data_IF_669352640679
#
_entry.id   IF_669352640679
#
_cell.length_a   1.000
_cell.length_b   1.000
_cell.length_c   1.000
_cell.angle_alpha   90.00
_cell.angle_beta   90.00
_cell.angle_gamma   90.00
#
_symmetry.space_group_name_H-M   'P 1'
#
loop_
_entity.id
_entity.type
_entity.pdbx_description
1 polymer ?
#
# COMPACT_ATOMS: atom_id res chain seq x y z
N UNK A 1 -3.41 -20.14 14.72
CA UNK A 1 -2.43 -18.62 15.34
C UNK A 1 -2.28 -19.32 16.79
N UNK A 2 -0.92 -18.62 17.20
CA UNK A 2 -0.30 -19.15 17.99
C UNK A 2 -1.10 -18.11 19.15
N UNK A 3 -1.87 -19.04 20.69
CA UNK A 3 -2.69 -18.03 21.93
C UNK A 3 -1.14 -17.22 22.57
N UNK A 4 0.24 -17.27 22.22
CA UNK A 4 1.42 -16.49 22.54
C UNK A 4 0.95 -15.13 21.90
N UNK A 5 1.06 -15.07 20.54
CA UNK A 5 1.09 -14.21 19.65
C UNK A 5 -0.06 -13.52 20.30
N UNK A 6 -1.38 -14.10 20.16
CA UNK A 6 -2.75 -13.21 20.62
C UNK A 6 -2.80 -12.39 22.17
N UNK A 7 -1.84 -13.04 22.94
CA UNK A 7 -1.50 -12.57 24.32
C UNK A 7 -0.66 -11.63 23.97
N UNK A 8 0.60 -11.64 23.61
CA UNK A 8 1.00 -10.56 23.49
C UNK A 8 0.84 -8.95 22.59
N UNK A 9 0.28 -9.85 21.70
CA UNK A 9 -0.32 -8.57 20.85
C UNK A 9 -1.39 -7.74 21.38
N UNK A 10 -2.50 -8.56 22.44
CA UNK A 10 -3.15 -7.74 23.52
C UNK A 10 -2.67 -7.00 24.46
N UNK A 11 -1.87 -7.21 25.32
CA UNK A 11 -0.94 -6.99 25.79
C UNK A 11 -0.16 -5.55 25.54
N UNK A 12 0.48 -5.52 24.51
CA UNK A 12 0.60 -4.25 23.39
C UNK A 12 -0.54 -3.70 23.22
N UNK A 13 -1.91 -3.58 22.64
CA UNK A 13 -2.77 -3.01 22.28
C UNK A 13 -3.13 -2.30 23.72
N UNK A 14 -3.24 -3.02 24.89
CA UNK A 14 -4.10 -2.51 26.23
C UNK A 14 -3.22 -1.13 26.87
N UNK A 15 -1.55 -1.39 26.27
CA UNK A 15 -0.69 -0.13 26.97
C UNK A 15 -0.80 1.13 26.59
N UNK A 16 -0.99 1.22 24.96
CA UNK A 16 -0.93 1.93 23.87
C UNK A 16 -2.60 3.17 24.41
N UNK A 17 -1.90 4.38 24.05
CA UNK A 17 -2.83 5.27 23.98
C UNK A 17 -3.49 5.74 22.91
N UNK A 18 -4.96 6.05 22.44
CA UNK A 18 -6.06 6.74 21.29
C UNK A 18 -4.67 7.15 20.48
N UNK A 19 -3.90 7.84 20.70
CA UNK A 19 -3.11 8.54 19.75
C UNK A 19 -2.20 7.65 19.31
N UNK A 20 -1.38 6.38 19.99
CA UNK A 20 -0.30 5.37 19.56
C UNK A 20 -0.98 4.80 18.43
N UNK A 21 -2.32 3.86 18.64
CA UNK A 21 -3.38 3.35 18.08
C UNK A 21 -3.44 4.03 16.91
N UNK A 22 -4.15 5.52 16.77
CA UNK A 22 -3.71 6.11 15.71
C UNK A 22 -2.66 5.80 14.73
N UNK A 23 -1.68 6.27 15.16
CA UNK A 23 -0.48 6.48 14.59
C UNK A 23 0.19 5.01 14.06
N UNK A 24 -0.32 4.00 14.44
CA UNK A 24 -0.21 2.90 14.13
C UNK A 24 -1.07 2.50 12.59
N UNK A 25 -2.08 3.43 12.21
CA UNK A 25 -2.89 3.08 11.30
C UNK A 25 -2.28 4.00 9.73
N UNK A 26 -1.02 4.77 9.84
CA UNK A 26 -0.48 5.66 9.19
C UNK A 26 0.83 4.40 9.07
N UNK A 27 0.83 4.74 7.49
CA UNK A 27 2.31 4.22 6.58
C UNK A 27 2.62 5.47 5.99
N UNK A 28 3.69 6.76 6.26
CA UNK A 28 4.36 7.62 5.74
C UNK A 28 5.07 7.39 4.29
N UNK A 29 5.54 8.46 3.60
CA UNK A 29 7.08 8.13 2.78
C UNK A 29 7.29 8.49 3.88
N UNK A 30 8.86 7.67 3.17
CA UNK A 30 10.12 8.23 3.50
C UNK A 30 11.39 8.14 2.08
N UNK A 31 12.08 9.28 2.36
CA UNK A 31 12.99 9.61 1.16
C UNK A 31 13.95 9.44 1.46
N UNK A 32 15.08 9.28 0.86
CA UNK A 32 16.60 8.88 0.92
C UNK A 32 16.83 7.84 1.81
N UNK A 33 18.19 8.12 2.35
CA UNK A 33 19.00 6.91 3.29
C UNK A 33 19.14 7.77 4.57
N UNK A 34 18.87 9.48 4.25
CA UNK A 34 19.07 10.30 5.87
C UNK A 34 18.24 10.31 6.38
N UNK A 35 17.50 9.88 7.72
CA UNK A 35 16.87 10.64 8.52
C UNK A 35 16.52 11.97 8.73
N UNK A 36 15.56 12.77 7.87
CA UNK A 36 15.54 14.19 8.33
C UNK A 36 14.79 14.55 9.53
N UNK A 37 14.46 15.43 10.34
CA UNK A 37 13.69 15.70 11.30
C UNK A 37 12.48 15.59 11.22
N UNK A 38 11.52 15.96 10.49
CA UNK A 38 10.66 15.41 9.84
C UNK A 38 10.48 14.10 10.30
N UNK A 39 10.86 13.55 9.20
CA UNK A 39 11.29 11.84 9.15
C UNK A 39 11.24 11.12 10.89
N UNK A 40 11.95 11.55 11.42
CA UNK A 40 12.13 11.16 13.26
C UNK A 40 10.69 11.73 13.58
N UNK A 41 10.44 12.85 13.46
CA UNK A 41 8.85 13.13 14.19
C UNK A 41 7.66 12.72 13.68
N UNK A 42 7.57 11.88 12.39
CA UNK A 42 6.40 10.75 12.02
C UNK A 42 7.13 9.80 12.83
N UNK A 43 8.32 9.24 13.59
CA UNK A 43 8.31 7.86 14.12
C UNK A 43 8.05 7.88 15.40
N UNK A 44 8.46 9.13 16.00
CA UNK A 44 8.50 9.56 17.26
C UNK A 44 7.18 10.46 17.73
N UNK A 45 6.45 11.56 17.10
CA UNK A 45 5.61 12.06 17.58
C UNK A 45 4.25 11.57 16.77
N UNK A 46 3.97 11.29 15.89
CA UNK A 46 3.26 10.71 14.97
C UNK A 46 2.70 8.86 15.13
N UNK A 47 3.71 8.72 15.78
CA UNK A 47 3.66 6.86 16.21
C UNK A 47 3.90 6.07 14.66
N UNK A 48 4.01 6.74 13.78
CA UNK A 48 3.88 5.69 12.41
C UNK A 48 3.70 3.87 12.81
N UNK A 49 3.05 3.78 12.02
CA UNK A 49 2.85 2.35 11.98
C UNK A 49 4.09 1.76 11.17
N UNK A 50 4.06 2.70 10.10
CA UNK A 50 4.83 2.01 8.63
C UNK A 50 5.59 3.35 8.19
N UNK A 51 6.43 2.70 7.53
CA UNK A 51 7.17 3.82 6.06
C UNK A 51 7.04 3.23 4.70
N UNK A 52 6.57 3.67 3.85
CA UNK A 52 6.67 3.30 2.41
C UNK A 52 7.92 4.18 1.75
N UNK A 53 8.73 3.22 1.53
CA UNK A 53 10.25 3.53 0.92
C UNK A 53 10.21 4.55 -0.78
N UNK A 54 10.67 5.68 -0.47
CA UNK A 54 11.13 5.65 -1.69
C UNK A 54 12.77 6.51 -1.56
N UNK A 55 13.23 5.68 -1.97
CA UNK A 55 15.01 5.56 -1.90
C UNK A 55 15.65 6.05 -2.80
N UNK A 56 15.30 7.34 -3.36
CA UNK A 56 15.82 8.39 -4.11
C UNK A 56 16.91 9.45 -3.23
N UNK A 57 18.17 9.40 -3.92
CA UNK A 57 19.22 10.11 -2.58
C UNK A 57 18.90 11.81 -2.51
N UNK A 58 18.14 12.10 -4.06
CA UNK A 58 17.69 13.41 -4.01
C UNK A 58 16.53 14.51 -3.29
N UNK A 59 16.03 14.62 -2.74
CA UNK A 59 14.55 15.49 -2.58
C UNK A 59 14.60 16.22 -4.17
N UNK A 60 13.77 15.45 -5.32
CA UNK A 60 13.64 16.29 -6.03
C UNK A 60 12.47 17.03 -6.22
N UNK A 61 12.51 18.12 -7.27
CA UNK A 61 11.28 19.19 -7.43
C UNK A 61 10.56 18.50 -7.43
N UNK A 62 9.87 17.32 -7.40
CA UNK A 62 8.63 16.12 -7.37
C UNK A 62 8.03 16.55 -6.13
N UNK A 63 8.78 16.70 -4.75
CA UNK A 63 8.14 16.99 -4.11
C UNK A 63 7.61 18.15 -3.33
N UNK A 64 8.14 19.33 -4.08
CA UNK A 64 7.88 20.48 -3.44
C UNK A 64 6.40 21.16 -4.58
N UNK A 65 6.08 20.64 -5.21
CA UNK A 65 4.49 20.65 -5.91
C UNK A 65 3.49 19.64 -5.94
N UNK A 66 4.59 18.19 -6.15
CA UNK A 66 2.95 17.21 -5.92
C UNK A 66 2.23 17.24 -5.00
N UNK A 67 2.63 17.27 -3.53
CA UNK A 67 1.97 17.41 -2.26
C UNK A 67 1.39 19.09 -2.09
N UNK A 68 1.39 19.47 -2.92
CA UNK A 68 0.45 21.00 -2.72
C UNK A 68 -0.80 20.58 -3.65
N UNK A 69 0.19 20.33 -4.69
CA UNK A 69 -1.17 20.31 -5.50
C UNK A 69 -2.40 19.23 -4.87
N UNK A 70 -1.76 18.25 -4.27
CA UNK A 70 -3.00 17.77 -3.96
C UNK A 70 -3.60 17.89 -2.45
N UNK A 71 -2.97 18.74 -1.78
CA UNK A 71 -3.50 19.78 -0.54
C UNK A 71 -4.55 20.62 -0.65
N UNK A 72 -4.07 21.58 -1.64
CA UNK A 72 -4.43 22.69 -2.29
C UNK A 72 -5.40 22.47 -3.98
N UNK A 73 -6.73 22.86 -3.65
CA UNK A 73 -6.87 22.26 -4.92
C UNK A 73 -7.26 23.64 -6.08
N UNK A 74 -6.70 24.94 -5.58
CA UNK A 74 -6.50 26.04 -5.98
C UNK A 74 -5.22 26.07 -5.89
N UNK A 75 -4.28 25.16 -6.24
CA UNK A 75 -2.83 25.23 -6.41
C UNK A 75 -2.51 25.85 -8.16
N UNK A 76 -2.09 26.62 -8.69
CA UNK A 76 -1.81 27.08 -9.70
C UNK A 76 -0.67 26.22 -10.10
N UNK A 77 -0.24 25.55 -11.63
CA UNK A 77 0.71 24.86 -11.62
C UNK A 77 1.99 25.97 -11.97
N UNK A 78 3.24 26.39 -11.65
CA UNK A 78 4.15 27.18 -11.89
C UNK A 78 4.21 27.04 -13.89
N UNK A 79 4.60 27.86 -14.65
CA UNK A 79 4.96 27.36 -16.18
C UNK A 79 6.29 26.11 -16.41
N UNK A 80 7.25 26.26 -15.07
CA UNK A 80 8.25 25.47 -15.26
C UNK A 80 7.88 24.42 -14.71
N UNK A 81 6.83 23.91 -14.17
CA UNK A 81 6.37 22.48 -13.57
C UNK A 81 5.91 21.20 -14.33
N UNK A 82 6.77 20.96 -13.71
CA UNK A 82 6.91 19.19 -14.43
C UNK A 82 6.41 18.39 -13.83
N UNK A 83 5.47 17.97 -14.48
CA UNK A 83 4.30 16.96 -13.61
C UNK A 83 4.82 15.35 -13.75
N UNK A 84 5.63 15.01 -12.71
CA UNK A 84 5.94 13.71 -13.36
C UNK A 84 5.34 12.24 -12.38
N UNK A 85 4.12 12.99 -12.23
CA UNK A 85 2.93 11.84 -11.80
C UNK A 85 2.49 11.07 -12.73
N UNK A 86 2.61 11.10 -14.34
CA UNK A 86 2.51 10.64 -15.74
C UNK A 86 3.47 10.38 -15.98
N UNK A 87 5.08 11.22 -15.85
CA UNK A 87 6.32 10.64 -16.14
C UNK A 87 6.81 9.41 -15.31
N UNK A 88 6.61 8.02 -15.90
CA UNK A 88 7.01 7.22 -15.44
C UNK A 88 8.68 7.17 -15.09
N UNK A 89 9.20 7.45 -13.77
CA UNK A 89 10.57 8.31 -13.49
C UNK A 89 11.53 6.81 -13.16
N UNK A 90 12.42 6.66 -14.17
CA UNK A 90 13.13 5.80 -14.09
C UNK A 90 14.08 5.99 -13.31
N UNK A 91 13.89 5.37 -11.96
CA UNK A 91 14.99 6.09 -11.32
C UNK A 91 16.59 5.66 -11.37
N UNK A 92 16.72 5.72 -12.36
CA UNK A 92 18.06 5.52 -13.50
C UNK A 92 18.54 6.30 -14.22
N UNK A 93 17.45 6.56 -14.20
CA UNK A 93 18.01 7.92 -15.14
C UNK A 93 18.35 9.58 -14.61
N UNK A 94 17.97 9.19 -13.25
CA UNK A 94 18.56 10.39 -12.29
C UNK A 94 19.72 9.96 -11.59
N UNK A 95 20.36 8.94 -11.58
CA UNK A 95 22.07 8.46 -11.10
C UNK A 95 22.20 8.18 -9.37
N UNK A 96 21.22 8.55 -9.03
CA UNK A 96 21.77 8.96 -7.34
C UNK A 96 21.13 7.75 -6.61
N UNK A 97 20.86 6.68 -6.60
CA UNK A 97 20.38 5.38 -6.11
C UNK A 97 20.74 5.38 -4.67
N UNK A 98 20.37 4.97 -3.25
CA UNK A 98 20.62 4.70 -1.95
C UNK A 98 21.28 3.33 -2.55
N UNK A 99 22.45 3.31 -1.68
CA UNK A 99 23.32 1.81 -2.08
C UNK A 99 22.41 1.14 -0.96
N UNK A 100 22.55 -0.25 -0.93
CA UNK A 100 21.70 -1.46 -0.45
C UNK A 100 22.50 -1.27 1.17
N UNK A 101 23.80 -0.83 1.29
CA UNK A 101 24.33 -0.74 2.47
C UNK A 101 23.92 0.47 2.96
N UNK A 102 23.92 1.17 2.04
CA UNK A 102 23.29 2.83 3.16
C UNK A 102 21.35 2.63 3.19
N UNK A 103 21.19 2.16 2.42
CA UNK A 103 19.27 1.44 2.76
C UNK A 103 19.20 0.57 3.90
N UNK A 104 20.11 -0.54 3.95
CA UNK A 104 20.11 -0.77 4.87
C UNK A 104 20.69 -0.46 6.55
N UNK A 105 21.43 0.12 6.38
CA UNK A 105 21.79 1.25 7.78
C UNK A 105 20.62 2.32 8.18
N UNK A 106 20.04 2.73 7.11
CA UNK A 106 19.20 3.61 7.37
C UNK A 106 17.71 2.79 8.12
N UNK A 107 17.68 1.93 7.62
CA UNK A 107 16.56 1.16 7.86
C UNK A 107 16.79 0.80 9.44
N UNK A 108 17.77 0.32 9.30
CA UNK A 108 18.46 -0.61 11.00
C UNK A 108 17.90 1.11 12.02
N UNK A 109 18.40 2.15 12.07
CA UNK A 109 17.69 3.01 12.57
C UNK A 109 16.94 3.44 12.41
N UNK A 110 15.82 3.76 11.62
CA UNK A 110 14.77 3.95 12.13
C UNK A 110 13.76 3.01 12.89
N UNK A 111 13.96 1.24 12.56
CA UNK A 111 13.79 0.55 13.62
C UNK A 111 14.08 0.88 14.95
N UNK A 112 15.92 1.21 15.56
CA UNK A 112 16.02 1.29 16.44
C UNK A 112 15.01 2.71 17.27
N UNK A 113 15.20 3.57 16.41
CA UNK A 113 14.31 4.83 16.78
C UNK A 113 12.62 4.48 17.25
N UNK A 114 11.79 3.49 16.31
CA UNK A 114 10.54 2.81 16.38
C UNK A 114 10.74 2.28 18.07
N UNK A 115 11.79 1.74 18.02
CA UNK A 115 11.56 0.64 19.15
C UNK A 115 11.61 1.14 20.59
N UNK A 116 12.21 2.26 20.61
CA UNK A 116 12.87 3.28 21.62
C UNK A 116 11.73 4.38 22.09
N UNK A 117 10.63 4.08 21.17
CA UNK A 117 8.53 4.93 22.07
C UNK A 117 8.95 3.75 23.10
N UNK A 118 7.73 4.45 24.04
CA UNK A 118 6.79 3.89 25.35
C UNK A 118 6.22 2.51 24.30
N UNK A 119 5.66 2.52 23.41
CA UNK A 119 4.99 1.38 23.21
C UNK A 119 5.89 0.05 22.49
N UNK A 120 7.31 0.44 22.00
CA UNK A 120 8.27 -0.65 21.81
C UNK A 120 7.66 -1.20 20.35
N UNK A 121 6.74 -0.42 19.61
CA UNK A 121 6.14 -1.27 18.17
C UNK A 121 7.40 -1.11 16.54
N UNK A 122 7.93 -1.73 16.06
CA UNK A 122 8.66 -1.73 15.40
C UNK A 122 7.83 -1.44 14.03
N UNK A 123 8.19 -1.19 12.98
CA UNK A 123 7.60 0.06 11.95
C UNK A 123 7.59 -1.39 10.65
N UNK A 124 6.48 -1.15 10.05
CA UNK A 124 6.51 -2.15 8.44
C UNK A 124 7.53 -1.17 7.48
N UNK A 125 7.92 -1.92 6.99
CA UNK A 125 8.73 -0.98 5.89
C UNK A 125 7.99 -1.65 4.36
N UNK A 126 7.11 -0.68 3.55
CA UNK A 126 6.84 -0.94 2.25
C UNK A 126 7.45 -0.46 1.30
N UNK A 127 6.82 -1.07 -0.02
CA UNK A 127 7.75 -0.64 -1.09
C UNK A 127 6.88 -0.94 -2.40
N UNK A 128 7.38 -0.71 -3.32
CA UNK A 128 6.63 -0.71 -4.94
C UNK A 128 7.57 -1.63 -5.77
N UNK A 129 7.76 -2.80 -5.91
CA UNK A 129 8.52 -3.31 -6.38
C UNK A 129 8.09 -4.69 -7.43
N UNK A 130 6.84 -4.12 -8.67
CA UNK A 130 6.66 -5.14 -9.79
C UNK A 130 6.87 -5.14 -10.97
N UNK A 131 8.15 -5.03 -10.86
CA UNK A 131 9.27 -5.19 -11.76
C UNK A 131 9.38 -4.56 -12.80
N UNK A 132 10.76 -4.07 -13.78
CA UNK A 132 11.10 -3.24 -14.10
C UNK A 132 10.74 -1.66 -13.97
N UNK A 133 10.50 -0.55 -14.56
CA UNK A 133 10.08 0.74 -15.07
C UNK A 133 9.32 1.39 -13.26
N UNK A 134 8.49 -0.15 -12.88
CA UNK A 134 8.04 0.13 -11.25
C UNK A 134 8.48 -0.40 -10.36
N UNK A 135 9.64 -0.75 -10.24
CA UNK A 135 10.90 -0.64 -9.17
C UNK A 135 10.81 0.78 -8.01
N UNK A 136 10.30 1.02 -7.05
CA UNK A 136 11.00 1.94 -6.50
C UNK A 136 12.76 1.84 -5.77
N UNK A 137 12.89 0.92 -6.29
CA UNK A 137 14.34 0.68 -5.68
C UNK A 137 15.22 -0.04 -7.09
N UNK A 138 16.44 0.56 -7.57
CA UNK A 138 17.14 -0.15 -8.86
C UNK A 138 18.26 -0.51 -8.70
N UNK A 139 18.89 -0.23 -7.24
CA UNK A 139 20.16 0.49 -7.08
C UNK A 139 21.14 -0.78 -7.51
N UNK A 140 22.96 -0.94 -7.79
CA UNK A 140 23.61 -1.53 -8.10
C UNK A 140 23.53 -2.80 -7.02
N UNK A 141 23.19 -3.73 -7.53
CA UNK A 141 23.92 -5.63 -6.58
C UNK A 141 22.08 -5.54 -6.18
N UNK A 142 20.90 -5.43 -6.71
CA UNK A 142 19.59 -5.40 -6.56
C UNK A 142 19.39 -5.95 -8.10
N UNK A 143 18.91 -7.36 -7.81
CA UNK A 143 18.99 -7.96 -9.08
C UNK A 143 17.09 -7.40 -9.44
N UNK A 144 17.21 -6.95 -11.19
CA UNK A 144 15.92 -6.12 -11.67
C UNK A 144 15.21 -7.20 -12.95
N UNK A 145 13.82 -7.46 -12.71
CA UNK A 145 12.98 -8.45 -13.52
C UNK A 145 11.66 -7.86 -14.26
N UNK A 146 11.70 -8.32 -14.99
CA UNK A 146 10.37 -7.89 -16.03
C UNK A 146 8.92 -7.81 -15.54
N UNK A 147 8.77 -6.91 -16.08
CA UNK A 147 7.26 -6.59 -15.57
C UNK A 147 5.87 -7.82 -15.84
N UNK A 148 5.21 -7.99 -15.06
CA UNK A 148 4.52 -9.54 -14.61
C UNK A 148 3.79 -9.88 -16.10
N UNK A 149 3.36 -8.86 -16.91
CA UNK A 149 2.80 -9.60 -18.46
C UNK A 149 3.93 -10.18 -19.01
N UNK A 150 5.58 -9.86 -18.86
CA UNK A 150 6.24 -9.98 -19.37
C UNK A 150 6.52 -11.63 -19.08
N UNK A 151 6.36 -12.19 -17.83
CA UNK A 151 6.74 -13.57 -17.09
C UNK A 151 5.73 -14.35 -17.60
N UNK A 152 4.01 -13.59 -17.31
CA UNK A 152 3.11 -14.84 -18.16
C UNK A 152 3.24 -15.07 -19.81
N UNK A 153 3.97 -14.21 -20.54
CA UNK A 153 4.70 -14.21 -22.28
C UNK A 153 5.63 -15.24 -21.75
N UNK A 154 6.53 -15.56 -20.88
CA UNK A 154 7.45 -16.87 -20.84
C UNK A 154 6.33 -18.36 -20.89
N UNK A 155 5.17 -17.98 -20.04
CA UNK A 155 4.42 -18.90 -20.00
C UNK A 155 5.04 -20.18 -18.85
N UNK A 156 5.82 -19.18 -17.97
CA UNK A 156 6.49 -20.61 -16.55
C UNK A 156 5.95 -20.16 -15.31
N UNK A 157 5.48 -20.82 -14.73
CA UNK A 157 4.58 -20.56 -13.48
C UNK A 157 5.79 -20.57 -12.29
N UNK A 158 6.50 -21.73 -12.40
CA UNK A 158 7.51 -21.71 -11.80
C UNK A 158 8.57 -20.64 -11.44
N UNK A 159 8.62 -19.69 -12.67
CA UNK A 159 9.58 -18.89 -13.13
C UNK A 159 8.92 -17.70 -12.09
N UNK A 160 7.51 -17.32 -12.55
CA UNK A 160 6.59 -16.11 -11.20
C UNK A 160 7.09 -16.61 -10.10
N UNK A 161 7.27 -17.73 -9.27
CA UNK A 161 7.46 -17.79 -8.09
C UNK A 161 8.82 -17.47 -7.35
N UNK A 162 9.62 -17.95 -8.80
CA UNK A 162 11.34 -17.83 -8.20
C UNK A 162 11.97 -16.50 -8.67
N UNK A 163 11.30 -15.77 -9.26
CA UNK A 163 11.18 -14.04 -9.15
C UNK A 163 10.46 -13.45 -7.73
N UNK A 164 9.59 -13.55 -7.59
CA UNK A 164 9.00 -13.37 -6.34
C UNK A 164 9.71 -13.60 -4.84
N UNK A 165 10.17 -15.02 -4.79
CA UNK A 165 11.07 -15.50 -4.08
C UNK A 165 12.58 -14.56 -3.95
N UNK A 166 13.01 -14.95 -5.02
CA UNK A 166 14.28 -13.98 -4.85
C UNK A 166 14.28 -12.67 -4.73
N UNK A 167 13.22 -11.94 -5.55
CA UNK A 167 13.10 -10.36 -5.30
C UNK A 167 13.02 -10.01 -3.62
N UNK A 168 12.09 -10.62 -3.21
CA UNK A 168 11.27 -11.09 -1.68
C UNK A 168 12.75 -10.80 -0.80
N UNK A 169 13.81 -12.33 -0.94
CA UNK A 169 14.86 -12.35 -0.38
C UNK A 169 15.51 -11.45 -0.12
N UNK A 170 15.96 -10.97 -1.53
CA UNK A 170 16.94 -9.71 -1.37
C UNK A 170 16.53 -8.44 -0.73
N UNK A 171 15.17 -8.06 -0.61
CA UNK A 171 15.05 -6.71 -0.18
C UNK A 171 14.60 -7.23 1.32
N UNK A 172 14.19 -8.38 1.64
CA UNK A 172 14.23 -8.84 3.33
C UNK A 172 15.46 -8.72 3.66
N UNK A 173 16.58 -8.85 3.20
CA UNK A 173 17.89 -9.23 4.01
C UNK A 173 18.21 -7.31 3.98
N UNK A 174 17.55 -5.96 3.04
CA UNK A 174 17.83 -5.01 3.35
C UNK A 174 16.72 -4.52 4.28
N UNK A 175 15.87 -4.53 4.89
CA UNK A 175 15.15 -5.07 5.77
C UNK A 175 13.34 -4.23 5.54
N UNK A 176 13.06 -4.51 4.00
CA UNK A 176 11.63 -4.72 3.77
C UNK A 176 10.74 -5.57 4.24
N UNK A 177 9.88 -5.40 4.74
CA UNK A 177 8.90 -6.09 4.74
C UNK A 177 7.84 -6.55 4.41
N UNK A 178 7.14 -5.68 3.37
CA UNK A 178 6.00 -5.86 2.56
C UNK A 178 6.15 -5.39 1.13
N UNK A 179 6.00 -5.87 0.44
CA UNK A 179 5.75 -5.28 -1.19
C UNK A 179 3.90 -5.20 -1.65
N UNK A 180 4.26 -3.85 -2.33
CA UNK A 180 2.89 -3.83 -3.12
C UNK A 180 2.66 -4.47 -4.02
N UNK A 181 2.92 -5.85 -4.68
CA UNK A 181 2.52 -6.52 -5.87
C UNK A 181 1.86 -7.92 -4.94
N UNK A 182 1.19 -8.64 -5.40
CA UNK A 182 1.54 -8.39 -7.08
C UNK A 182 0.21 -8.02 -7.48
N UNK A 183 0.16 -7.36 -8.99
CA UNK A 183 -1.15 -6.08 -9.59
C UNK A 183 -2.30 -7.73 -9.73
N UNK A 184 -3.23 -7.38 -9.23
CA UNK A 184 -4.62 -8.66 -9.62
C UNK A 184 -4.95 -7.87 -10.48
N UNK A 185 -5.39 -7.00 -11.00
CA UNK A 185 -6.26 -6.01 -12.35
C UNK A 185 -6.21 -6.55 -13.28
N UNK A 186 -7.14 -7.50 -13.74
CA UNK A 186 -6.79 -7.88 -15.00
C UNK A 186 -7.40 -6.97 -16.46
N UNK A 187 -6.15 -6.83 -16.81
CA UNK A 187 -6.51 -5.86 -17.92
C UNK A 187 -7.13 -6.05 -19.08
N UNK A 188 -8.42 -6.43 -19.14
CA UNK A 188 -9.47 -6.36 -20.09
C UNK A 188 -9.40 -4.88 -21.12
N UNK A 189 -9.17 -3.97 -20.07
CA UNK A 189 -8.96 -2.74 -21.29
C UNK A 189 -7.81 -2.58 -22.00
N UNK A 190 -7.41 -2.51 -23.41
CA UNK A 190 -5.78 -2.29 -23.76
C UNK A 190 -5.27 -1.14 -23.85
N UNK A 191 -6.72 -0.42 -23.50
CA UNK A 191 -6.25 1.57 -23.60
C UNK A 191 -6.45 1.89 -22.19
N UNK A 192 -6.07 0.97 -21.00
CA UNK A 192 -6.33 1.46 -20.03
C UNK A 192 -5.04 2.24 -19.66
N UNK A 193 -4.97 3.65 -19.04
CA UNK A 193 -3.22 4.73 -19.28
C UNK A 193 -2.58 4.10 -17.94
N UNK A 194 -3.21 3.23 -16.86
CA UNK A 194 -2.11 2.75 -15.65
C UNK A 194 -1.95 1.75 -15.10
N UNK A 195 -2.85 0.45 -16.01
CA UNK A 195 -2.30 -0.87 -15.47
C UNK A 195 -1.41 -1.34 -16.58
N UNK A 196 -1.91 -1.87 -17.82
CA UNK A 196 -0.95 -2.36 -19.04
C UNK A 196 -0.09 -3.07 -18.48
N UNK A 197 1.19 -3.07 -18.80
CA UNK A 197 2.01 -4.61 -18.22
C UNK A 197 2.37 -4.75 -16.84
N UNK A 198 1.69 -3.76 -16.12
CA UNK A 198 1.80 -4.09 -14.99
C UNK A 198 0.83 -5.36 -13.94
N UNK A 199 -0.10 -5.31 -15.69
CA UNK A 199 -1.02 -6.68 -15.00
C UNK A 199 -0.32 -7.86 -15.88
N UNK A 200 -0.59 -9.32 -15.20
CA UNK A 200 -0.37 -10.57 -15.73
C UNK A 200 -0.98 -10.72 -17.00
N UNK A 201 -1.84 -10.12 -17.56
CA UNK A 201 -2.78 -10.19 -18.64
C UNK A 201 -4.23 -10.19 -18.61
N UNK A 202 -4.81 -9.93 -19.54
CA UNK A 202 -6.11 -9.27 -20.05
C UNK A 202 -7.25 -10.85 -19.47
N UNK A 203 -6.94 -11.97 -19.49
CA UNK A 203 -8.06 -13.18 -18.93
C UNK A 203 -7.47 -13.97 -17.96
N UNK A 204 -8.49 -13.78 -16.91
CA UNK A 204 -8.21 -14.19 -15.54
C UNK A 204 -7.68 -15.39 -15.46
N UNK A 205 -8.53 -16.14 -16.12
CA UNK A 205 -8.57 -18.05 -16.06
C UNK A 205 -7.07 -18.13 -16.40
N UNK A 206 -6.48 -17.21 -17.23
CA UNK A 206 -4.53 -17.71 -17.65
C UNK A 206 -3.86 -17.01 -16.50
N UNK A 207 -3.95 -16.00 -15.84
CA UNK A 207 -3.22 -14.94 -14.79
C UNK A 207 -3.38 -15.71 -13.57
N UNK A 208 -4.48 -16.12 -12.99
CA UNK A 208 -4.51 -16.53 -11.62
C UNK A 208 -3.42 -17.79 -10.79
N UNK A 209 -2.85 -18.45 -11.82
CA UNK A 209 -1.67 -19.31 -11.37
C UNK A 209 -0.50 -18.63 -11.26
N UNK A 210 -0.16 -17.62 -12.04
CA UNK A 210 0.88 -16.73 -11.98
C UNK A 210 0.73 -15.89 -10.61
N UNK A 211 -0.30 -14.81 -9.92
CA UNK A 211 -0.77 -14.40 -9.03
C UNK A 211 -0.67 -15.50 -8.31
N UNK A 212 -1.10 -16.46 -7.95
CA UNK A 212 -0.84 -17.27 -6.95
C UNK A 212 0.55 -17.71 -6.82
N UNK A 213 1.47 -18.10 -7.61
CA UNK A 213 2.65 -18.24 -7.32
C UNK A 213 4.11 -16.98 -7.10
N UNK A 214 3.03 -15.77 -7.52
CA UNK A 214 3.90 -15.20 -7.36
C UNK A 214 3.61 -14.59 -5.49
N UNK A 215 2.84 -14.78 -5.03
CA UNK A 215 1.75 -14.81 -3.32
C UNK A 215 3.24 -15.31 -2.99
N UNK A 216 2.89 -17.00 -3.18
CA UNK A 216 3.29 -17.77 -2.11
C UNK A 216 5.30 -17.37 -2.33
N UNK A 217 5.67 -17.20 -3.81
CA UNK A 217 6.99 -16.34 -3.46
C UNK A 217 7.48 -15.62 -2.62
N UNK A 218 6.69 -14.29 -2.05
CA UNK A 218 6.53 -13.26 -1.57
C UNK A 218 6.82 -13.55 -0.05
N UNK A 219 5.43 -14.26 0.18
CA UNK A 219 4.85 -15.17 2.16
C UNK A 219 6.39 -16.28 2.20
N UNK A 220 6.81 -17.21 1.10
CA UNK A 220 7.81 -17.70 1.78
C UNK A 220 9.02 -16.93 1.67
N UNK A 221 9.48 -16.06 1.38
CA UNK A 221 10.91 -14.83 1.84
C UNK A 221 10.16 -14.28 2.65
N UNK A 222 9.62 -14.68 3.62
CA UNK A 222 9.06 -13.71 4.59
C UNK A 222 8.58 -12.47 4.66
N UNK A 223 8.01 -11.74 3.22
CA UNK A 223 7.73 -10.72 2.66
C UNK A 223 6.38 -10.43 2.59
N UNK A 224 5.55 -9.29 3.45
CA UNK A 224 4.12 -9.50 3.14
C UNK A 224 3.67 -9.28 1.58
N UNK A 225 2.70 -9.65 0.66
CA UNK A 225 2.42 -9.87 -0.38
C UNK A 225 1.14 -8.83 -0.44
N UNK A 226 1.01 -7.94 -1.09
CA UNK A 226 0.01 -6.89 -1.45
C UNK A 226 -0.84 -7.40 -2.57
N UNK A 227 -1.63 -7.95 -3.16
CA UNK A 227 -3.05 -7.93 -3.90
C UNK A 227 -3.47 -6.66 -4.33
N UNK A 228 -3.48 -6.45 -5.47
CA UNK A 228 -3.58 -4.70 -5.91
C UNK A 228 -4.52 -4.96 -7.05
N UNK A 229 -5.21 -3.73 -7.69
CA UNK A 229 -5.99 -2.95 -6.76
C UNK A 229 -7.17 -3.19 -6.49
N UNK A 230 -7.89 -3.96 -5.84
CA UNK A 230 -9.29 -4.14 -5.00
C UNK A 230 -10.48 -3.50 -5.24
N UNK A 231 -11.49 -3.63 -5.80
CA UNK A 231 -11.80 -4.77 -6.46
C UNK A 231 -11.49 -4.73 -7.76
N UNK A 232 -10.60 -4.18 -8.53
CA UNK A 232 -10.20 -4.40 -9.48
C UNK A 232 -10.14 -3.18 -11.14
N UNK A 233 -8.97 -2.60 -11.18
CA UNK A 233 -8.93 -1.73 -12.41
C UNK A 233 -8.78 -2.00 -13.46
N UNK A 234 -8.95 -2.87 -14.22
CA UNK A 234 -8.30 -3.51 -15.56
C UNK A 234 -9.09 -3.05 -16.80
N UNK A 235 -10.26 -2.30 -16.18
CA UNK A 235 -11.06 -2.05 -17.41
C UNK A 235 -11.18 -0.80 -17.37
N UNK A 236 -10.23 -0.13 -16.05
CA UNK A 236 -10.36 1.75 -16.31
C UNK A 236 -9.87 2.17 -17.84
N UNK A 237 -10.66 3.40 -18.09
CA UNK A 237 -10.51 4.49 -18.72
C UNK A 237 -9.79 5.85 -18.55
N UNK A 238 -9.91 5.75 -17.20
CA UNK A 238 -8.54 6.99 -16.62
C UNK A 238 -7.87 6.42 -15.69
N UNK A 239 -6.96 7.54 -15.28
CA UNK A 239 -6.17 7.40 -14.18
C UNK A 239 -6.47 8.17 -12.87
N UNK A 240 -6.65 7.37 -11.80
CA UNK A 240 -6.87 7.57 -10.48
C UNK A 240 -6.21 8.81 -9.48
N UNK A 241 -4.96 9.06 -10.12
CA UNK A 241 -3.94 10.09 -9.99
C UNK A 241 -4.79 11.43 -10.80
N UNK A 242 -5.86 11.38 -11.58
CA UNK A 242 -6.36 12.93 -12.30
C UNK A 242 -8.10 12.65 -11.61
N UNK A 243 -8.53 11.86 -11.42
CA UNK A 243 -10.14 11.85 -11.40
C UNK A 243 -10.55 10.60 -11.01
N UNK A 244 -11.91 10.58 -10.40
CA UNK A 244 -12.32 9.08 -9.63
C UNK A 244 -12.72 8.35 -10.65
N UNK A 245 -12.33 7.03 -10.85
CA UNK A 245 -12.49 6.16 -11.84
C UNK A 245 -13.69 5.19 -11.43
N UNK A 246 -14.89 4.51 -12.40
CA UNK A 246 -16.07 4.12 -12.26
C UNK A 246 -16.07 2.67 -13.06
N UNK A 247 -15.75 1.93 -12.53
CA UNK A 247 -15.91 0.26 -13.17
C UNK A 247 -17.31 0.17 -13.41
N UNK A 248 -17.85 -0.45 -14.80
CA UNK A 248 -19.68 -0.52 -15.00
C UNK A 248 -19.22 -1.97 -14.81
N UNK A 249 -19.07 -2.66 -14.44
CA UNK A 249 -19.21 -4.40 -14.59
C UNK A 249 -20.22 -4.68 -13.99
N UNK A 250 -20.93 -6.10 -14.66
CA UNK A 250 -22.34 -6.33 -13.85
C UNK A 250 -21.48 -7.59 -12.84
N UNK A 251 -22.27 -7.52 -11.75
CA UNK A 251 -21.93 -8.54 -10.69
C UNK A 251 -21.72 -9.85 -11.30
N UNK A 252 -22.17 -10.52 -12.55
CA UNK A 252 -21.67 -11.66 -12.87
C UNK A 252 -20.20 -11.53 -13.11
N UNK A 253 -19.77 -10.27 -13.85
CA UNK A 253 -18.60 -10.07 -14.83
C UNK A 253 -17.70 -9.84 -13.76
N UNK A 254 -17.85 -8.90 -12.90
CA UNK A 254 -17.11 -9.02 -11.41
C UNK A 254 -16.61 -10.12 -11.04
N UNK A 255 -17.70 -11.02 -11.15
CA UNK A 255 -16.81 -12.42 -9.95
C UNK A 255 -16.16 -13.47 -10.89
N UNK A 256 -16.67 -13.17 -12.28
CA UNK A 256 -16.34 -14.03 -13.28
C UNK A 256 -14.53 -13.67 -13.56
N UNK A 257 -13.73 -12.45 -13.60
CA UNK A 257 -12.84 -11.62 -13.78
C UNK A 257 -12.19 -11.07 -12.82
N UNK A 258 -12.48 -9.98 -12.69
CA UNK A 258 -11.80 -8.94 -11.41
C UNK A 258 -11.87 -9.94 -9.70
N UNK A 259 -13.15 -10.00 -9.62
CA UNK A 259 -12.85 -11.05 -8.05
C UNK A 259 -11.85 -12.26 -8.36
N UNK A 260 -12.40 -13.22 -9.29
CA UNK A 260 -11.93 -14.11 -9.22
C UNK A 260 -10.06 -14.37 -9.08
N UNK A 261 -9.59 -13.32 -9.52
CA UNK A 261 -7.82 -12.83 -9.91
C UNK A 261 -7.41 -12.42 -7.69
N UNK A 262 -8.27 -11.53 -7.45
CA UNK A 262 -8.29 -11.48 -6.39
C UNK A 262 -8.58 -12.64 -5.14
N UNK A 263 -9.41 -13.28 -5.39
CA UNK A 263 -9.53 -14.49 -4.88
C UNK A 263 -8.58 -15.53 -4.93
N UNK A 264 -7.66 -15.91 -5.90
CA UNK A 264 -6.95 -16.47 -6.56
C UNK A 264 -5.58 -16.04 -5.64
N UNK A 265 -5.10 -15.01 -5.41
CA UNK A 265 -4.01 -14.10 -4.49
C UNK A 265 -4.24 -14.38 -2.57
N UNK A 266 -5.84 -14.17 -2.50
CA UNK A 266 -6.42 -14.81 -0.99
C UNK A 266 -6.28 -15.81 -0.98
N UNK A 267 -6.37 -17.20 -1.47
CA UNK A 267 -6.57 -18.74 -1.51
C UNK A 267 -4.77 -18.69 -1.98
N UNK A 268 -3.58 -18.28 -2.36
CA UNK A 268 -2.55 -18.16 -1.68
C UNK A 268 -1.76 -18.00 -0.58
N UNK A 269 -3.13 -17.46 0.17
CA UNK A 269 -2.08 -17.11 1.72
C UNK A 269 -1.79 -15.33 0.91
N UNK A 270 -2.23 -14.75 0.89
CA UNK A 270 -1.87 -13.04 0.25
C UNK A 270 -1.99 -12.44 2.15
N UNK A 271 -0.98 -11.95 2.53
CA UNK A 271 -0.73 -11.22 3.91
C UNK A 271 -1.84 -9.86 3.80
N UNK A 272 -1.81 -9.17 2.87
CA UNK A 272 -2.48 -8.33 2.66
C UNK A 272 -3.05 -7.82 1.62
N UNK A 273 -3.90 -6.48 1.38
CA UNK A 273 -4.52 -6.16 0.06
C UNK A 273 -4.72 -4.70 0.03
N UNK A 274 -4.14 -4.34 -0.80
CA UNK A 274 -4.49 -2.94 -1.36
C UNK A 274 -5.68 -2.44 -1.96
N UNK A 275 -6.76 -1.83 -1.41
CA UNK A 275 -7.64 -1.07 -2.16
C UNK A 275 -7.59 -0.33 -3.49
N UNK A 276 -8.37 0.03 -4.42
CA UNK A 276 -8.76 0.81 -5.34
C UNK A 276 -9.37 1.66 -5.18
N UNK A 277 -9.15 3.25 -5.79
CA UNK A 277 -9.93 4.60 -5.62
C UNK A 277 -11.25 4.65 -6.65
N UNK A 278 -11.54 3.48 -6.92
CA UNK A 278 -12.53 3.13 -7.80
C UNK A 278 -14.12 3.21 -7.78
N UNK A 279 -15.37 3.46 -8.01
CA UNK A 279 -16.77 3.10 -7.93
C UNK A 279 -17.10 2.10 -8.66
N UNK A 280 -17.52 1.13 -7.98
CA UNK A 280 -18.23 -0.18 -8.44
C UNK A 280 -19.52 -0.50 -8.00
N UNK A 281 -20.55 0.38 -9.17
CA UNK A 281 -21.96 0.55 -8.70
C UNK A 281 -22.64 -0.37 -8.38
N UNK A 282 -22.16 -1.63 -8.77
CA UNK A 282 -23.19 -2.93 -8.41
C UNK A 282 -23.03 -3.18 -7.01
N UNK A 283 -21.33 -2.48 -6.26
CA UNK A 283 -21.71 -2.97 -5.02
C UNK A 283 -21.95 -1.27 -4.43
N UNK A 284 -21.26 -0.60 -4.70
CA UNK A 284 -21.95 0.60 -3.82
C UNK A 284 -21.21 1.59 -5.02
N UNK A 285 -22.69 2.83 -5.18
CA UNK A 285 -23.17 3.65 -6.35
C UNK A 285 -22.15 4.84 -5.39
N UNK A 286 -22.34 5.48 -4.19
CA UNK A 286 -21.70 6.55 -3.57
C UNK A 286 -20.31 6.69 -3.36
N UNK A 287 -19.67 5.67 -2.85
CA UNK A 287 -18.01 5.54 -2.56
C UNK A 287 -17.07 4.91 -3.31
N UNK A 288 -16.09 4.85 -3.75
CA UNK A 288 -14.83 4.07 -4.07
C UNK A 288 -14.87 3.22 -2.77
N UNK A 289 -14.10 1.94 -3.60
CA UNK A 289 -13.39 0.91 -2.80
C UNK A 289 -12.72 1.28 -1.51
N UNK A 290 -12.12 2.48 -1.42
CA UNK A 290 -11.31 2.50 -0.43
C UNK A 290 -12.45 3.34 0.75
N UNK A 291 -13.30 3.90 0.25
CA UNK A 291 -14.40 4.56 1.21
C UNK A 291 -15.32 3.40 1.73
N UNK A 292 -15.81 2.46 1.22
CA UNK A 292 -16.89 1.70 0.86
C UNK A 292 -17.17 0.41 1.72
N UNK A 293 -17.96 0.80 2.93
CA UNK A 293 -17.97 -0.85 3.83
C UNK A 293 -18.83 -1.46 3.23
N UNK A 294 -19.49 -1.51 1.90
CA UNK A 294 -19.95 -2.62 1.61
C UNK A 294 -19.12 -3.52 0.70
N UNK A 295 -17.85 -2.76 0.31
CA UNK A 295 -17.16 -3.81 -0.66
C UNK A 295 -15.50 -4.52 0.50
N UNK A 296 -15.45 -3.13 1.46
CA UNK A 296 -14.33 -3.86 2.03
C UNK A 296 -14.93 -4.61 3.39
N UNK A 297 -15.66 -4.07 4.08
CA UNK A 297 -16.49 -5.06 4.72
C UNK A 297 -17.40 -6.88 4.62
N UNK A 298 -18.50 -6.21 3.73
CA UNK A 298 -19.18 -7.23 3.68
C UNK A 298 -19.09 -8.37 2.39
N UNK A 299 -18.42 -7.55 1.36
CA UNK A 299 -18.04 -8.20 0.22
C UNK A 299 -16.75 -8.77 0.27
N UNK A 300 -15.59 -8.12 0.87
CA UNK A 300 -14.27 -8.59 1.04
C UNK A 300 -14.03 -10.11 2.37
N UNK A 301 -14.27 -9.10 3.48
CA UNK A 301 -14.26 -9.63 4.72
C UNK A 301 -15.10 -10.46 4.74
N UNK A 302 -16.48 -10.39 4.59
CA UNK A 302 -17.64 -11.23 4.95
C UNK A 302 -17.93 -12.30 4.00
N UNK A 303 -18.03 -11.73 2.89
CA UNK A 303 -17.96 -13.30 1.64
C UNK A 303 -17.35 -14.20 0.74
N UNK A 304 -15.67 -12.90 0.81
CA UNK A 304 -14.50 -13.37 0.52
C UNK A 304 -14.09 -14.19 1.53
N UNK A 305 -13.71 -13.95 2.47
CA UNK A 305 -13.01 -14.21 3.17
C UNK A 305 -11.97 -13.89 4.29
N UNK A 306 -11.51 -12.79 3.37
CA UNK A 306 -9.74 -12.14 3.87
C UNK A 306 -9.72 -11.74 5.08
N UNK A 307 -8.36 -12.23 5.81
CA UNK A 307 -8.68 -11.94 7.50
C UNK A 307 -7.12 -11.05 7.15
N UNK A 308 -6.31 -10.91 5.74
CA UNK A 308 -5.24 -9.89 5.97
C UNK A 308 -4.88 -8.27 6.29
N UNK A 309 -4.63 -7.64 5.99
CA UNK A 309 -3.83 -6.32 5.86
C UNK A 309 -4.99 -5.87 4.74
N UNK A 310 -5.42 -5.04 5.51
CA UNK A 310 -6.25 -3.94 4.24
C UNK A 310 -5.88 -3.00 4.25
N UNK A 311 -4.91 -2.20 2.98
CA UNK A 311 -3.87 -0.74 2.80
C UNK A 311 -4.75 -0.31 2.19
N UNK A 312 -4.85 0.86 1.77
CA UNK A 312 -5.58 2.54 1.29
C UNK A 312 -4.53 2.03 0.15
N UNK A 313 -5.01 2.63 -0.98
CA UNK A 313 -3.62 3.12 -2.57
C UNK A 313 -3.86 4.55 -1.59
N UNK A 314 -2.78 5.26 -2.39
CA UNK A 314 -1.71 6.33 -1.72
C UNK A 314 -3.29 7.65 -1.13
N UNK A 315 -3.87 7.98 -0.62
CA UNK A 315 -5.23 8.32 0.16
C UNK A 315 -5.34 9.38 -0.55
N UNK A 316 -4.05 10.33 -0.44
CA UNK A 316 -3.77 11.72 -1.12
C UNK A 316 -4.17 11.88 -2.68
N UNK A 317 -4.54 10.89 -3.44
CA UNK A 317 -4.54 10.95 -4.66
C UNK A 317 -6.01 11.63 -5.42
N UNK A 318 -6.03 12.36 -6.69
CA UNK A 318 -7.08 13.32 -6.75
C UNK A 318 -9.14 13.06 -6.76
N UNK A 319 -8.55 11.29 -7.21
CA UNK A 319 -9.68 10.63 -6.92
C UNK A 319 -10.58 10.82 -5.69
N UNK A 320 -9.66 11.08 -4.64
CA UNK A 320 -10.27 11.23 -3.34
C UNK A 320 -10.43 12.38 -3.10
N UNK A 321 -9.33 13.38 -3.08
CA UNK A 321 -9.32 14.57 -2.91
C UNK A 321 -10.06 15.87 -3.31
N UNK A 322 -10.84 15.37 -4.69
CA UNK A 322 -11.53 16.22 -5.02
C UNK A 322 -12.75 16.24 -4.12
N UNK A 323 -13.22 14.89 -3.70
CA UNK A 323 -14.42 15.00 -2.57
C UNK A 323 -14.49 14.90 -1.68
N UNK A 324 -13.62 14.52 -0.89
CA UNK A 324 -13.50 14.59 0.37
C UNK A 324 -12.15 15.06 1.24
N UNK A 325 -12.50 16.05 1.87
CA UNK A 325 -11.35 16.22 2.65
C UNK A 325 -10.27 15.50 3.35
N UNK A 326 -8.78 15.13 3.50
CA UNK A 326 -8.11 14.08 3.55
C UNK A 326 -7.97 13.43 4.76
N UNK A 327 -8.19 14.49 5.90
CA UNK A 327 -8.75 14.31 7.29
C UNK A 327 -9.79 13.00 7.33
N UNK A 328 -10.86 13.71 6.99
CA UNK A 328 -11.80 13.18 7.00
C UNK A 328 -11.64 11.71 5.98
N UNK A 329 -11.14 12.08 5.14
CA UNK A 329 -11.04 10.37 4.00
C UNK A 329 -10.21 9.43 4.56
N UNK A 330 -8.99 9.67 5.36
CA UNK A 330 -8.92 8.28 6.57
C UNK A 330 -9.66 8.40 7.16
N UNK A 331 -10.39 8.89 7.95
CA UNK A 331 -11.05 8.52 8.64
C UNK A 331 -12.17 7.44 8.41
N UNK A 332 -12.60 7.67 7.61
CA UNK A 332 -13.90 7.48 6.57
C UNK A 332 -12.85 6.16 6.19
N UNK A 333 -12.04 5.82 5.49
CA UNK A 333 -11.17 4.47 5.32
C UNK A 333 -11.26 3.61 6.54
N UNK A 334 -11.26 3.50 7.35
CA UNK A 334 -10.07 3.07 8.68
C UNK A 334 -11.97 2.66 8.74
N UNK A 335 -13.08 3.38 8.94
CA UNK A 335 -14.46 3.04 9.43
C UNK A 335 -14.85 2.28 8.17
N UNK A 336 -14.61 2.26 6.85
CA UNK A 336 -15.25 1.08 5.86
C UNK A 336 -14.47 -0.09 6.01
N UNK A 337 -12.95 -0.50 6.81
CA UNK A 337 -12.22 -1.14 6.54
C UNK A 337 -10.93 -1.42 6.56
N UNK A 338 -10.36 -0.23 5.97
CA UNK A 338 -9.14 0.01 5.79
C UNK A 338 -8.09 -0.52 7.37
N UNK A 339 -7.26 -1.25 6.94
CA UNK A 339 -6.48 -1.01 8.46
C UNK A 339 -4.81 -0.43 8.61
N UNK A 340 -4.52 0.28 7.76
CA UNK A 340 -3.38 0.92 7.17
C UNK A 340 -3.83 2.22 5.93
N UNK A 341 -3.42 3.43 6.13
CA UNK A 341 -3.75 4.20 5.28
C UNK A 341 -2.07 4.54 4.50
N UNK A 342 -1.87 4.34 3.52
CA UNK A 342 -0.82 4.86 2.76
C UNK A 342 -1.10 6.31 2.49
N UNK A 343 0.11 7.07 3.00
CA UNK A 343 0.03 7.94 3.00
C UNK A 343 1.43 9.14 2.68
N UNK A 344 1.02 9.44 1.22
CA UNK A 344 1.67 10.30 0.17
C UNK A 344 1.33 11.85 0.42
N UNK A 345 1.76 12.49 1.68
CA UNK A 345 1.46 13.87 1.95
C UNK A 345 2.40 14.68 2.96
N UNK A 346 2.69 16.21 2.67
CA UNK A 346 3.43 16.83 3.42
C UNK A 346 3.64 16.45 5.08
N UNK A 347 3.99 17.45 5.92
CA UNK A 347 4.44 17.34 6.89
C UNK A 347 2.58 17.41 8.18
N UNK A 348 2.32 18.93 7.71
CA UNK A 348 1.44 19.13 7.98
C UNK A 348 0.13 18.22 7.96
N UNK A 349 -0.10 17.45 6.58
CA UNK A 349 -1.21 17.07 6.29
C UNK A 349 -1.22 15.80 6.94
N UNK A 350 0.21 15.11 7.31
CA UNK A 350 -0.09 13.84 8.46
C UNK A 350 -0.15 13.83 9.11
N UNK A 351 0.19 15.40 10.10
CA UNK A 351 -0.24 15.45 11.41
C UNK A 351 -2.03 15.94 11.57
N UNK A 352 -2.52 16.47 10.54
CA UNK A 352 -3.81 16.74 10.33
C UNK A 352 -4.85 15.30 10.43
N UNK A 353 -3.93 14.63 9.46
CA UNK A 353 -4.52 13.45 9.02
C UNK A 353 -4.96 12.22 10.45
N UNK A 354 -3.68 12.24 11.19
CA UNK A 354 -3.80 11.44 12.39
C UNK A 354 -4.22 12.23 13.60
N UNK A 355 -4.72 12.99 13.93
CA UNK A 355 -5.74 14.15 14.58
C UNK A 355 -7.15 13.59 14.12
N UNK A 356 -7.69 13.78 12.62
CA UNK A 356 -8.45 13.52 12.18
C UNK A 356 -9.30 12.10 12.20
N UNK A 357 -8.41 11.31 12.49
CA UNK A 357 -8.27 9.68 13.14
C UNK A 357 -9.17 10.21 14.47
N UNK A 358 -8.06 10.38 15.37
CA UNK A 358 -8.59 10.29 16.84
C UNK A 358 -9.59 11.32 16.95
N UNK A 359 -9.72 12.46 16.36
CA UNK A 359 -10.76 12.80 16.28
C UNK A 359 -12.37 12.17 16.04
N UNK A 360 -12.16 11.85 15.51
CA UNK A 360 -13.77 10.75 14.74
C UNK A 360 -13.72 10.06 15.62
N UNK A 361 -12.58 9.46 16.19
CA UNK A 361 -13.11 8.61 17.64
C UNK A 361 -13.38 8.63 18.88
N UNK A 362 -13.18 10.01 19.20
CA UNK A 362 -13.54 10.89 20.22
C UNK A 362 -15.03 11.65 20.17
N UNK A 363 -15.62 11.91 19.05
CA UNK A 363 -16.85 11.92 18.36
C UNK A 363 -17.82 10.77 18.57
N UNK A 364 -17.36 9.74 18.65
CA UNK A 364 -18.35 8.62 18.68
C UNK A 364 -18.52 8.01 17.11
N UNK A 365 -18.22 8.66 16.21
CA UNK A 365 -18.71 8.10 14.86
C UNK A 365 -17.61 6.83 13.81
N UNK A 366 -16.20 6.93 14.55
CA UNK A 366 -15.85 5.98 14.32
C UNK A 366 -15.44 4.75 15.94
N UNK A 367 -15.97 3.93 15.72
CA UNK A 367 -15.58 3.17 16.71
C UNK A 367 -14.15 2.80 17.04
N UNK A 368 -13.46 3.18 18.45
CA UNK A 368 -12.28 2.18 18.89
C UNK A 368 -12.26 0.79 18.46
N UNK A 369 -13.31 0.18 18.86
CA UNK A 369 -12.69 -1.42 18.59
C UNK A 369 -12.48 -1.39 16.99
N UNK A 370 -13.00 -0.43 16.31
CA UNK A 370 -12.44 -0.56 15.18
C UNK A 370 -10.77 -0.22 14.60
N UNK A 371 -10.66 0.75 15.56
CA UNK A 371 -9.25 1.11 15.24
C UNK A 371 -8.11 0.15 15.93
N UNK A 372 -8.67 -0.52 17.22
CA UNK A 372 -8.03 -1.38 17.93
C UNK A 372 -7.81 -2.93 17.25
N UNK A 373 -9.18 -3.18 16.34
CA UNK A 373 -8.96 -4.82 15.33
C UNK A 373 -7.99 -4.18 14.28
N UNK A 374 -7.75 -3.03 13.36
CA UNK A 374 -6.64 -2.78 12.76
C UNK A 374 -5.04 -2.36 13.04
N UNK A 375 -5.24 -2.20 14.44
CA UNK A 375 -3.81 -2.49 15.17
C UNK A 375 -3.68 -3.85 15.22
N UNK A 376 -4.33 -4.23 15.88
CA UNK A 376 -4.12 -5.95 15.91
C UNK A 376 -3.98 -6.59 14.87
N UNK A 377 -4.14 -6.74 13.94
CA UNK A 377 -4.20 -7.22 12.50
C UNK A 377 -2.53 -6.82 12.02
N UNK A 378 -1.95 -5.78 12.42
CA UNK A 378 -0.80 -5.11 12.03
C UNK A 378 0.08 -5.72 13.34
N UNK A 379 -0.10 -5.74 14.27
CA UNK A 379 0.88 -6.03 15.31
C UNK A 379 1.04 -7.99 15.03
N UNK A 380 0.17 -8.24 14.48
CA UNK A 380 -0.08 -9.86 14.58
C UNK A 380 1.17 -10.14 13.05
N UNK A 381 0.86 -9.27 11.90
CA UNK A 381 1.99 -9.51 10.71
C UNK A 381 3.08 -9.04 11.59
N UNK A 382 3.18 -8.29 12.37
CA UNK A 382 4.88 -7.94 12.89
C UNK A 382 5.17 -8.64 13.73
N UNK A 383 4.55 -9.24 14.38
CA UNK A 383 4.92 -10.41 15.43
C UNK A 383 4.92 -11.77 14.39
N UNK A 384 4.70 -12.09 13.39
CA UNK A 384 4.86 -13.45 12.43
C UNK A 384 5.94 -13.12 11.63
N UNK A 385 6.44 -12.08 11.40
CA UNK A 385 7.43 -11.95 10.79
C UNK A 385 8.77 -11.35 11.74
N UNK A 386 8.63 -11.59 13.02
CA UNK A 386 10.25 -11.52 13.96
C UNK A 386 10.15 -10.26 14.07
N UNK A 387 9.45 -9.37 13.67
CA UNK A 387 10.07 -7.96 14.69
C UNK A 387 10.58 -7.35 15.65
N UNK A 388 9.75 -8.04 16.60
CA UNK A 388 9.89 -7.79 17.51
C UNK A 388 10.45 -8.33 18.72
#
# INVERSE_FOLDING_TARGET
MSKERDAFVSAKIAKMSLLEKCGQLLTFTWRGAIPTPSGIEQITKLHAGGICLEPYALETCKNLYWGRSQVDPNFEKPADYFDISHTWFDSRAFGISVTPEELTEALNNLQKIAMERPSGIPLHVTIDMEGDFKNDYSAGGVLQFIPPMGITAIGDVDLAYKIANLMGRQMAAMGVTQFYHPVCDVNINPLNPEIGVRSFGDNADAIVKFIEATVRGYEDAGVTATVKHFAGRGDSSTDAHDTLDICRGDKQRMQDVELKAFQAGIDAGASALMTAHTIFPVYDEEYPATLSKKILTDLLRGEMGFEGIIVSDAIGMAAILKKWPLPLACAMAIKAGVDTILLKADDESRSQCLFGIKKAVEEGWLPEERVNDAVRRLLNRKYDQGLF
#
